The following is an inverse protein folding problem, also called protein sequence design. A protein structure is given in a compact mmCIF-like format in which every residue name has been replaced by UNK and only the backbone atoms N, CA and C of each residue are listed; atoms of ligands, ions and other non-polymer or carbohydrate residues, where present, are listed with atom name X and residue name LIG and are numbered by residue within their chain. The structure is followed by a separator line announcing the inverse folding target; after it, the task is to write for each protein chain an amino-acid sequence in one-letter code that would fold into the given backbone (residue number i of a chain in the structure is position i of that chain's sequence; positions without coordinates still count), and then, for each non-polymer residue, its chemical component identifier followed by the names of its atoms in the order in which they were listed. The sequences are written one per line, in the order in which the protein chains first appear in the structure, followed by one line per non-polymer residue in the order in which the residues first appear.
data_IF_223084097041
#
_entry.id   IF_223084097041
#
_cell.length_a   1.000
_cell.length_b   1.000
_cell.length_c   1.000
_cell.angle_alpha   90.00
_cell.angle_beta   90.00
_cell.angle_gamma   90.00
#
_symmetry.space_group_name_H-M   'P 1'
#
loop_
_entity.id
_entity.type
_entity.pdbx_description
1 polymer ?
#
# COMPACT_ATOMS: atom_id res chain seq x y z
N UNK A 1 -40.86 -6.23 11.05
CA UNK A 1 -40.77 -4.88 11.21
C UNK A 1 -39.84 -4.53 12.12
N UNK A 2 -38.46 -4.23 11.23
CA UNK A 2 -38.01 -3.99 12.24
C UNK A 2 -36.62 -2.94 11.03
N UNK A 3 -36.08 -1.62 11.39
CA UNK A 3 -36.08 -0.99 10.23
C UNK A 3 -34.33 -1.08 10.26
N UNK A 4 -33.69 -1.33 8.83
CA UNK A 4 -32.41 -0.92 8.23
C UNK A 4 -32.19 0.53 8.56
N UNK A 5 -31.09 0.41 9.91
CA UNK A 5 -30.44 1.23 9.99
C UNK A 5 -29.23 1.18 9.50
N UNK A 6 -28.73 2.25 8.35
CA UNK A 6 -28.42 3.01 7.48
C UNK A 6 -27.31 4.07 8.06
N UNK A 7 -26.16 3.86 9.17
CA UNK A 7 -25.54 4.68 9.78
C UNK A 7 -24.68 5.37 8.36
N UNK A 8 -24.84 6.41 7.68
CA UNK A 8 -24.02 7.71 7.65
C UNK A 8 -23.83 8.44 8.69
N UNK A 9 -22.01 8.36 8.87
CA UNK A 9 -21.74 9.71 9.09
C UNK A 9 -21.15 10.80 8.17
N UNK A 10 -21.75 11.34 7.97
CA UNK A 10 -21.82 13.23 7.48
C UNK A 10 -22.10 13.96 8.44
N UNK A 11 -21.00 14.71 8.29
CA UNK A 11 -20.14 15.62 9.62
C UNK A 11 -22.03 16.70 10.07
N UNK A 12 -22.32 16.34 11.38
CA UNK A 12 -22.83 16.95 12.28
C UNK A 12 -22.65 17.37 13.59
N UNK A 13 -22.71 18.49 13.32
CA UNK A 13 -22.72 19.79 14.72
C UNK A 13 -23.95 18.97 15.66
N UNK A 14 -23.62 18.39 16.69
CA UNK A 14 -25.09 18.10 17.70
C UNK A 14 -24.57 17.97 18.89
N UNK A 15 -25.67 19.00 19.58
CA UNK A 15 -26.18 19.16 20.92
C UNK A 15 -26.31 18.08 22.06
N UNK A 16 -24.91 17.92 22.88
CA UNK A 16 -25.06 17.43 23.56
C UNK A 16 -26.46 17.32 24.71
N UNK A 17 -27.41 16.08 24.15
CA UNK A 17 -28.72 15.89 25.08
C UNK A 17 -27.88 14.57 26.03
N UNK A 18 -28.03 14.96 27.68
CA UNK A 18 -27.34 14.20 28.34
C UNK A 18 -28.31 12.86 28.68
N UNK A 19 -28.58 11.50 28.55
CA UNK A 19 -28.29 10.41 28.71
C UNK A 19 -27.21 10.27 29.48
N UNK A 20 -27.53 9.72 31.01
CA UNK A 20 -26.70 8.99 32.02
C UNK A 20 -26.38 7.72 31.69
N UNK A 21 -25.68 7.34 31.03
CA UNK A 21 -25.12 5.53 30.85
C UNK A 21 -24.75 5.53 32.09
N UNK A 22 -24.93 5.09 32.85
CA UNK A 22 -24.51 4.30 34.28
C UNK A 22 -23.12 3.57 33.77
N UNK A 23 -22.09 3.91 34.49
CA UNK A 23 -20.81 3.18 34.13
C UNK A 23 -20.94 1.54 34.86
N UNK A 24 -21.32 0.69 33.78
CA UNK A 24 -20.19 -0.52 33.86
C UNK A 24 -18.61 -0.31 33.77
N UNK A 25 -18.45 -1.15 35.25
CA UNK A 25 -16.76 -1.14 34.91
C UNK A 25 -16.19 -2.05 34.25
N UNK A 26 -15.63 -0.83 32.28
CA UNK A 26 -15.78 -1.31 31.37
C UNK A 26 -14.32 -2.44 32.18
N UNK A 27 -14.31 -3.91 31.61
CA UNK A 27 -12.79 -4.55 31.05
C UNK A 27 -11.88 -3.97 30.74
N UNK A 28 -10.87 -3.57 31.49
CA UNK A 28 -9.13 -2.31 30.82
C UNK A 28 -8.90 -3.47 29.37
N UNK A 29 -9.74 -4.18 28.90
CA UNK A 29 -9.73 -5.20 27.24
C UNK A 29 -9.97 -4.56 26.10
N UNK A 30 -9.60 -4.43 25.06
CA UNK A 30 -9.75 -4.44 24.02
C UNK A 30 -11.17 -5.51 23.75
N UNK A 31 -12.32 -5.43 23.46
CA UNK A 31 -13.30 -6.21 23.15
C UNK A 31 -13.15 -7.10 21.65
N UNK A 32 -13.16 -8.77 22.30
CA UNK A 32 -12.94 -9.86 21.42
C UNK A 32 -14.41 -10.78 21.26
N UNK A 33 -15.71 -10.53 21.73
CA UNK A 33 -16.35 -11.37 21.40
C UNK A 33 -17.07 -10.55 20.05
N UNK A 34 -17.56 -11.15 19.39
CA UNK A 34 -18.16 -11.04 17.89
C UNK A 34 -19.75 -11.68 17.31
N UNK A 35 -20.55 -10.92 16.91
CA UNK A 35 -22.09 -11.34 16.19
C UNK A 35 -21.67 -12.00 14.85
N UNK A 36 -21.87 -13.58 14.84
CA UNK A 36 -21.36 -14.20 13.32
C UNK A 36 -22.39 -14.09 12.40
N UNK A 37 -23.67 -13.52 12.55
CA UNK A 37 -24.94 -13.20 11.75
C UNK A 37 -24.83 -12.52 11.68
N UNK A 38 -24.38 -11.05 11.88
CA UNK A 38 -24.26 -9.47 12.39
C UNK A 38 -24.34 -9.45 10.67
N UNK A 39 -24.97 -8.47 10.35
CA UNK A 39 -25.05 -7.87 8.79
C UNK A 39 -24.37 -6.14 9.43
N UNK A 40 -23.81 -5.54 10.03
CA UNK A 40 -23.35 -4.16 10.56
C UNK A 40 -22.27 -4.23 9.78
N UNK A 41 -22.32 -3.28 9.50
CA UNK A 41 -21.02 -2.28 8.42
C UNK A 41 -20.93 -1.32 8.76
N UNK A 42 -19.61 -0.94 8.77
CA UNK A 42 -18.31 0.51 8.57
C UNK A 42 -18.74 1.22 7.56
N UNK A 43 -18.61 2.22 7.45
CA UNK A 43 -18.55 3.40 6.48
C UNK A 43 -17.22 3.61 6.54
N UNK A 44 -16.82 3.80 5.56
CA UNK A 44 -15.00 4.33 5.42
C UNK A 44 -14.91 5.06 4.07
N UNK A 45 -15.76 6.14 3.77
CA UNK A 45 -15.70 7.16 2.90
C UNK A 45 -14.72 8.00 2.96
N UNK A 46 -14.52 8.78 3.63
CA UNK A 46 -14.01 9.72 4.20
C UNK A 46 -12.14 9.51 4.05
N UNK A 47 -11.91 8.03 4.44
CA UNK A 47 -10.85 7.27 5.20
C UNK A 47 -10.50 6.99 3.41
N UNK A 48 -11.15 7.06 2.91
CA UNK A 48 -11.24 5.94 1.28
C UNK A 48 -10.41 7.07 0.45
N UNK A 49 -11.11 8.56 0.45
CA UNK A 49 -10.63 9.42 -0.23
C UNK A 49 -9.67 9.66 0.33
N UNK A 50 -9.13 9.72 1.44
CA UNK A 50 -7.57 9.98 1.90
C UNK A 50 -6.63 9.12 1.47
N UNK A 51 -6.97 7.83 1.76
CA UNK A 51 -6.10 7.07 0.74
C UNK A 51 -5.89 6.79 -0.72
N UNK A 52 -7.12 7.21 -1.35
CA UNK A 52 -7.10 7.36 -2.79
C UNK A 52 -6.24 8.39 -3.68
N UNK A 53 -6.57 9.38 -2.85
CA UNK A 53 -5.78 10.74 -3.11
C UNK A 53 -4.44 10.65 -2.94
N UNK A 54 -4.26 10.14 -1.63
CA UNK A 54 -2.59 10.01 -0.94
C UNK A 54 -1.32 9.23 -1.15
N UNK A 55 -2.28 7.57 -1.69
CA UNK A 55 -1.33 6.36 -2.06
C UNK A 55 -1.21 6.48 -3.59
N UNK A 56 0.25 6.06 -3.53
CA UNK A 56 0.79 5.78 -4.77
C UNK A 56 0.93 4.52 -5.26
N UNK A 57 0.49 3.65 -5.79
CA UNK A 57 0.47 2.50 -5.96
C UNK A 57 1.49 1.99 -6.99
N UNK A 58 3.05 1.42 -6.64
CA UNK A 58 3.99 1.46 -7.91
C UNK A 58 4.16 0.47 -8.31
N UNK A 59 3.06 -0.79 -8.52
CA UNK A 59 2.93 -2.05 -8.82
C UNK A 59 3.95 -3.18 -7.93
N UNK A 60 3.67 -4.50 -8.50
CA UNK A 60 4.55 -5.55 -8.13
C UNK A 60 6.04 -5.91 -7.81
N UNK A 61 7.01 -5.48 -7.10
CA UNK A 61 8.23 -5.97 -7.19
C UNK A 61 8.82 -6.84 -8.54
N UNK A 62 9.35 -6.29 -9.32
CA UNK A 62 10.78 -6.93 -10.29
C UNK A 62 11.55 -7.37 -9.52
N UNK A 63 12.07 -7.52 -8.23
CA UNK A 63 13.07 -8.13 -7.33
C UNK A 63 14.46 -7.66 -7.80
N UNK A 64 14.32 -6.35 -8.66
CA UNK A 64 15.83 -5.57 -9.10
C UNK A 64 16.32 -4.82 -8.00
N UNK A 65 17.01 -4.71 -7.55
CA UNK A 65 17.88 -3.90 -6.25
C UNK A 65 17.89 -2.43 -7.20
N UNK A 66 17.24 -1.40 -6.27
CA UNK A 66 17.50 -0.06 -6.82
C UNK A 66 18.92 0.12 -7.28
N UNK A 67 18.80 0.64 -8.32
CA UNK A 67 20.43 1.49 -8.44
C UNK A 67 20.98 2.03 -7.67
N UNK A 68 22.01 1.54 -6.70
CA UNK A 68 22.79 2.52 -6.18
C UNK A 68 22.86 4.20 -6.62
N UNK A 69 22.49 5.07 -6.67
CA UNK A 69 22.37 6.41 -7.32
C UNK A 69 23.82 6.55 -7.85
N UNK A 70 24.15 6.13 -8.88
CA UNK A 70 26.16 6.49 -8.94
C UNK A 70 26.55 8.19 -8.95
N UNK A 71 27.06 9.05 -7.82
CA UNK A 71 27.07 10.02 -7.37
C UNK A 71 28.34 10.06 -9.57
N UNK A 72 27.96 9.87 -10.94
CA UNK A 72 28.73 9.97 -11.97
C UNK A 72 28.98 11.72 -12.42
N UNK A 73 27.52 12.57 -11.79
CA UNK A 73 28.05 13.74 -12.99
C UNK A 73 28.50 15.03 -11.62
N UNK A 74 28.61 14.64 -10.72
CA UNK A 74 29.55 15.72 -9.68
C UNK A 74 30.29 16.05 -8.89
N UNK A 75 31.53 16.45 -8.66
CA UNK A 75 32.16 16.45 -7.72
C UNK A 75 32.01 16.59 -6.06
N UNK A 76 30.50 16.56 -6.15
CA UNK A 76 29.77 16.13 -4.41
C UNK A 76 29.68 14.95 -3.84
N UNK A 77 30.46 14.85 -2.99
CA UNK A 77 29.87 13.46 -2.00
C UNK A 77 29.04 13.28 -1.32
N UNK A 78 27.90 14.10 -1.57
CA UNK A 78 26.54 14.38 -1.03
C UNK A 78 25.39 12.92 -1.45
N UNK A 79 24.95 11.98 -0.98
CA UNK A 79 24.04 11.37 -1.93
C UNK A 79 22.82 12.34 -1.42
N UNK A 80 21.64 12.59 -2.68
CA UNK A 80 20.42 12.75 -1.80
C UNK A 80 19.68 11.80 -1.84
N UNK A 81 18.84 11.08 -1.13
CA UNK A 81 18.03 10.04 -1.42
C UNK A 81 18.17 8.88 -0.68
N UNK A 82 17.08 7.66 -0.65
CA UNK A 82 17.33 6.15 0.01
C UNK A 82 18.05 5.20 -0.52
N UNK A 83 19.53 5.65 0.18
CA UNK A 83 20.89 4.49 -0.62
C UNK A 83 20.12 2.92 -0.49
N UNK A 84 18.82 2.40 0.32
CA UNK A 84 18.81 0.62 0.13
C UNK A 84 18.81 0.04 -1.08
N UNK A 85 18.74 -1.04 -1.29
CA UNK A 85 18.43 -2.38 -2.48
C UNK A 85 16.35 -1.77 -2.66
N UNK A 86 16.20 -1.21 -1.82
CA UNK A 86 14.33 -1.48 -1.54
C UNK A 86 13.75 -0.41 -1.56
N UNK A 87 14.78 0.76 -2.11
CA UNK A 87 14.38 2.07 -2.56
C UNK A 87 13.20 2.72 -3.58
N UNK A 88 13.02 1.53 -4.32
CA UNK A 88 12.04 1.44 -5.60
C UNK A 88 11.21 1.01 -5.51
N UNK A 89 10.93 0.10 -4.19
CA UNK A 89 9.61 -1.10 -3.54
C UNK A 89 8.63 -0.69 -3.23
N UNK A 90 7.45 -1.16 -2.98
CA UNK A 90 6.36 -0.71 -2.43
C UNK A 90 5.60 0.81 -2.77
N UNK A 91 4.11 0.63 -2.19
CA UNK A 91 3.79 1.75 -2.47
C UNK A 91 4.32 3.31 -1.73
N UNK A 92 3.97 4.22 -2.23
CA UNK A 92 4.15 5.34 -1.74
C UNK A 92 3.21 6.55 -1.07
N UNK A 93 3.28 7.08 -0.10
CA UNK A 93 2.05 7.99 0.70
C UNK A 93 2.89 9.59 0.38
N UNK A 94 1.90 10.15 -0.08
CA UNK A 94 2.64 11.71 -0.46
C UNK A 94 2.45 12.25 1.07
N UNK A 95 3.50 12.12 1.36
CA UNK A 95 3.56 12.71 3.84
C UNK A 95 3.67 14.59 3.83
N UNK A 96 4.31 14.76 2.06
CA UNK A 96 4.67 16.44 2.26
C UNK A 96 3.38 16.88 1.77
N UNK A 97 2.35 16.12 1.39
CA UNK A 97 1.01 16.92 1.08
C UNK A 97 0.29 17.08 2.68
N UNK A 98 0.44 16.48 3.22
CA UNK A 98 -0.30 16.34 4.52
C UNK A 98 0.44 17.58 5.41
N UNK A 99 -0.02 19.21 5.01
CA UNK A 99 -0.10 20.42 6.04
C UNK A 99 -0.34 20.11 6.76
N UNK A 100 -0.55 21.61 8.23
CA UNK A 100 -1.19 21.67 9.43
C UNK A 100 -2.90 21.32 9.06
N UNK A 101 -3.15 21.43 8.06
CA UNK A 101 -5.03 21.39 7.96
C UNK A 101 -4.89 19.83 7.34
N UNK A 102 -3.60 19.00 6.78
CA UNK A 102 -4.58 17.89 6.75
C UNK A 102 -4.29 16.91 7.48
N UNK A 103 -3.25 17.15 8.75
CA UNK A 103 -3.33 16.65 10.03
C UNK A 103 -4.45 16.76 10.80
N UNK A 104 -5.90 17.47 10.47
CA UNK A 104 -6.58 17.95 11.22
C UNK A 104 -7.66 16.85 10.84
N UNK A 105 -7.18 16.72 9.36
CA UNK A 105 -8.71 15.85 8.63
C UNK A 105 -8.11 14.27 8.82
N UNK A 106 -6.94 13.78 8.89
CA UNK A 106 -6.29 12.35 9.57
C UNK A 106 -6.49 12.02 10.87
N UNK A 107 -6.64 13.19 11.54
CA UNK A 107 -6.94 13.37 13.05
C UNK A 107 -8.51 13.15 13.55
N UNK A 108 -9.32 13.93 12.61
CA UNK A 108 -10.79 13.60 12.74
C UNK A 108 -10.98 12.71 12.16
N UNK A 109 -10.35 12.23 11.17
CA UNK A 109 -11.06 10.67 10.51
C UNK A 109 -10.63 9.47 11.84
N UNK A 110 -9.11 9.35 11.79
CA UNK A 110 -8.92 9.03 13.59
C UNK A 110 -9.81 8.87 14.85
N UNK A 111 -10.80 10.63 15.00
CA UNK A 111 -11.33 10.49 16.10
C UNK A 111 -13.47 9.77 15.65
N UNK A 112 -13.25 9.72 14.15
CA UNK A 112 -14.34 9.24 13.90
C UNK A 112 -14.53 7.99 14.58
N UNK A 113 -13.38 6.93 13.81
CA UNK A 113 -13.05 6.11 14.13
C UNK A 113 -13.33 5.41 15.65
N UNK A 114 -12.60 6.41 16.65
CA UNK A 114 -12.44 5.77 17.72
C UNK A 114 -13.78 5.88 18.71
N UNK A 115 -14.72 7.13 17.29
CA UNK A 115 -16.72 6.77 18.15
C UNK A 115 -16.92 5.45 18.01
N UNK A 116 -16.53 4.98 16.98
CA UNK A 116 -17.56 3.67 16.63
C UNK A 116 -18.23 2.96 17.55
N UNK A 117 -17.45 2.27 18.31
CA UNK A 117 -17.87 1.65 19.81
C UNK A 117 -18.96 2.50 20.66
N UNK A 118 -18.89 4.02 20.94
CA UNK A 118 -20.02 4.20 21.54
C UNK A 118 -21.25 4.62 21.04
N UNK A 119 -21.38 4.40 19.75
CA UNK A 119 -22.41 4.61 19.01
C UNK A 119 -23.05 2.87 18.86
N UNK A 120 -22.08 1.88 18.42
CA UNK A 120 -22.61 0.50 18.08
C UNK A 120 -21.25 -0.30 18.68
N UNK A 121 -21.35 -1.13 19.66
CA UNK A 121 -20.12 -1.92 20.49
C UNK A 121 -19.78 -2.87 19.51
N UNK A 122 -18.56 -3.03 19.54
CA UNK A 122 -17.85 -4.02 18.12
C UNK A 122 -18.31 -5.33 18.90
N UNK A 123 -18.59 -5.42 19.43
CA UNK A 123 -19.51 -6.97 19.38
C UNK A 123 -20.74 -7.02 18.50
N UNK A 124 -21.24 -6.49 18.29
CA UNK A 124 -22.63 -6.40 17.45
C UNK A 124 -21.93 -6.51 16.08
N UNK A 125 -20.94 -6.66 15.63
CA UNK A 125 -20.50 -6.59 14.41
C UNK A 125 -19.64 -7.88 13.92
N UNK A 126 -19.42 -8.80 13.01
CA UNK A 126 -18.93 -9.84 12.53
C UNK A 126 -17.55 -10.17 12.88
N UNK A 127 -16.87 -10.90 12.93
CA UNK A 127 -15.15 -10.93 12.78
C UNK A 127 -14.30 -10.36 11.48
N UNK A 128 -15.25 -10.36 10.23
CA UNK A 128 -14.04 -9.87 9.67
C UNK A 128 -14.57 -7.89 9.35
N UNK A 129 -15.76 -7.51 10.06
CA UNK A 129 -15.86 -6.15 9.97
C UNK A 129 -15.06 -5.78 10.99
N UNK A 130 -15.14 -6.19 12.41
CA UNK A 130 -14.03 -5.87 13.50
C UNK A 130 -12.74 -6.43 12.79
N UNK A 131 -12.16 -7.12 12.38
CA UNK A 131 -11.04 -6.69 11.37
C UNK A 131 -10.64 -5.42 10.82
N UNK A 132 -11.22 -5.77 9.38
CA UNK A 132 -11.40 -4.20 8.59
C UNK A 132 -11.37 -3.16 9.79
N UNK A 133 -12.19 -2.93 10.75
CA UNK A 133 -12.11 -1.56 11.84
C UNK A 133 -10.60 -1.55 12.48
N UNK A 134 -10.32 -2.50 13.32
CA UNK A 134 -8.80 -2.48 13.59
C UNK A 134 -7.97 -1.99 12.65
N UNK A 135 -8.04 -2.40 11.34
CA UNK A 135 -7.01 -2.21 10.36
C UNK A 135 -7.27 -0.86 10.22
N UNK A 136 -8.19 -0.46 10.14
CA UNK A 136 -8.32 1.06 9.54
C UNK A 136 -8.06 1.94 10.62
N UNK A 137 -8.63 1.90 11.73
CA UNK A 137 -7.95 2.85 12.99
C UNK A 137 -6.69 2.73 13.11
N UNK A 138 -6.12 1.26 12.95
CA UNK A 138 -4.17 1.49 12.97
C UNK A 138 -3.24 2.19 11.75
N UNK A 139 -4.13 2.21 11.11
CA UNK A 139 -3.62 2.86 9.57
C UNK A 139 -4.25 4.04 9.40
N UNK A 140 -4.70 4.96 9.80
CA UNK A 140 -4.93 6.08 10.21
C UNK A 140 -4.16 6.77 11.02
N UNK A 141 -4.03 6.01 12.13
CA UNK A 141 -3.22 6.13 13.65
C UNK A 141 -1.83 6.69 13.06
N UNK A 142 -1.30 5.64 12.24
CA UNK A 142 0.11 5.52 11.93
C UNK A 142 0.19 6.64 10.81
N UNK A 143 -0.83 6.63 9.78
CA UNK A 143 -0.25 8.12 8.75
C UNK A 143 -0.60 9.36 9.31
N UNK A 144 -1.48 9.41 10.64
CA UNK A 144 -1.24 11.02 11.34
C UNK A 144 0.31 10.91 12.11
N UNK A 145 0.73 10.04 12.98
CA UNK A 145 1.82 10.52 13.48
C UNK A 145 3.30 10.26 12.58
N UNK A 146 3.20 9.85 11.44
CA UNK A 146 4.06 9.63 10.37
C UNK A 146 3.98 11.17 9.91
N UNK A 147 2.84 12.14 9.08
CA UNK A 147 2.60 13.02 8.87
C UNK A 147 2.91 14.02 9.76
N UNK A 148 2.61 14.14 11.12
CA UNK A 148 2.80 14.66 11.82
C UNK A 148 4.29 15.42 12.37
N UNK A 149 5.56 14.00 12.22
CA UNK A 149 6.40 14.07 12.60
C UNK A 149 7.72 14.72 10.88
N UNK A 150 6.73 14.62 10.14
CA UNK A 150 7.33 14.67 8.52
C UNK A 150 7.81 16.00 9.07
N UNK A 151 8.85 16.59 7.83
CA UNK A 151 9.97 15.94 7.79
C UNK A 151 10.63 14.90 8.58
N UNK A 152 10.52 13.88 8.13
CA UNK A 152 11.11 12.48 9.09
C UNK A 152 12.14 11.76 7.76
N UNK A 153 13.28 11.07 7.64
CA UNK A 153 13.89 10.38 6.85
C UNK A 153 13.84 8.66 7.60
N UNK A 154 13.70 8.83 8.85
CA UNK A 154 13.77 6.95 9.34
C UNK A 154 12.60 6.83 10.38
N UNK A 155 12.12 5.86 9.98
CA UNK A 155 10.83 5.79 11.13
C UNK A 155 11.10 5.02 12.25
N UNK A 156 12.35 3.80 12.68
CA UNK A 156 13.18 3.79 13.51
C UNK A 156 12.73 4.66 14.56
N UNK A 157 13.21 6.00 14.22
CA UNK A 157 13.22 7.35 15.35
C UNK A 157 11.80 6.92 15.72
N UNK A 158 10.90 6.92 15.31
CA UNK A 158 8.89 6.97 16.25
C UNK A 158 8.90 5.79 16.72
N UNK A 159 9.62 4.56 15.95
CA UNK A 159 8.90 3.18 17.18
C UNK A 159 9.68 2.17 17.48
N UNK A 160 10.98 2.67 17.73
CA UNK A 160 12.76 2.43 18.61
C UNK A 160 12.90 3.16 19.47
N UNK A 161 12.63 4.72 19.17
CA UNK A 161 13.41 6.07 19.81
C UNK A 161 12.57 6.01 21.32
N UNK A 162 13.80 7.37 21.67
CA UNK A 162 13.04 7.29 23.19
C UNK A 162 12.20 7.72 23.35
N UNK A 163 11.02 8.30 22.29
CA UNK A 163 9.90 9.03 21.85
C UNK A 163 9.17 7.90 21.27
N UNK A 164 9.29 6.72 21.66
CA UNK A 164 8.42 5.73 20.82
C UNK A 164 6.81 5.98 21.12
N UNK A 165 6.56 6.39 19.96
CA UNK A 165 4.88 6.57 19.17
C UNK A 165 3.73 5.77 19.57
N UNK A 166 4.54 3.73 19.26
CA UNK A 166 3.77 3.42 18.84
C UNK A 166 3.12 2.80 20.25
N UNK A 167 4.04 3.21 21.34
CA UNK A 167 3.58 2.67 23.01
C UNK A 167 2.50 3.68 23.38
N UNK A 168 2.63 5.23 22.77
CA UNK A 168 1.60 6.42 23.54
C UNK A 168 0.14 5.76 23.48
N UNK A 169 -0.09 5.90 24.44
CA UNK A 169 -1.75 5.76 24.72
C UNK A 169 -3.15 7.06 24.24
N UNK A 170 -2.63 7.30 22.43
CA UNK A 170 -3.50 8.39 22.26
C UNK A 170 -4.07 8.60 21.78
N UNK A 171 -5.12 7.18 22.01
CA UNK A 171 -6.41 6.51 21.09
C UNK A 171 -7.42 6.38 22.51
N UNK A 172 -8.68 6.74 22.66
CA UNK A 172 -9.73 5.72 23.41
C UNK A 172 -10.38 5.17 22.76
N UNK A 173 -10.89 3.87 22.79
CA UNK A 173 -11.65 3.14 22.23
C UNK A 173 -12.70 2.52 23.57
N UNK A 174 -13.82 2.50 22.77
CA UNK A 174 -15.20 1.98 23.99
C UNK A 174 -14.35 2.42 25.46
N UNK A 175 -13.89 3.92 25.65
CA UNK A 175 -13.12 4.21 27.35
C UNK A 175 -11.54 3.48 27.61
N UNK A 176 -11.34 2.75 26.40
CA UNK A 176 -10.16 2.02 27.02
C UNK A 176 -9.02 3.18 26.21
N UNK A 177 -7.95 3.28 26.82
CA UNK A 177 -7.05 4.18 27.09
C UNK A 177 -5.94 3.29 25.63
N UNK A 178 -5.79 3.32 24.32
CA UNK A 178 -5.09 2.79 23.38
C UNK A 178 -4.30 3.46 22.47
N UNK A 179 -2.93 2.40 22.59
CA UNK A 179 -1.72 2.93 21.77
C UNK A 179 -1.77 2.19 19.75
N UNK A 180 -0.81 2.35 19.08
CA UNK A 180 -0.71 1.73 18.25
C UNK A 180 -0.63 0.47 18.25
N UNK A 181 0.43 -0.10 19.54
CA UNK A 181 1.06 -1.47 19.75
C UNK A 181 0.04 -2.12 20.29
N UNK A 182 -0.94 -1.49 21.29
CA UNK A 182 -2.28 -2.25 21.49
C UNK A 182 -2.94 -2.94 20.47
N UNK A 183 -3.53 -1.94 19.25
CA UNK A 183 -4.38 -2.71 18.59
C UNK A 183 -3.59 -4.07 17.43
N UNK A 184 -2.10 -3.54 17.53
CA UNK A 184 -1.18 -4.75 16.74
C UNK A 184 -1.49 -6.25 17.63
N UNK A 185 -1.08 -6.23 19.05
CA UNK A 185 -0.99 -6.85 19.83
C UNK A 185 -3.00 -7.80 19.80
N UNK A 186 -3.17 -6.48 19.72
CA UNK A 186 -4.77 -7.16 20.05
C UNK A 186 -5.28 -8.08 18.65
N UNK A 187 -5.35 -7.65 17.72
CA UNK A 187 -5.49 -8.29 16.32
C UNK A 187 -4.62 -9.77 16.29
N UNK A 188 -3.34 -9.70 16.88
CA UNK A 188 -2.23 -10.83 16.80
C UNK A 188 -3.28 -12.09 17.30
N UNK A 189 -3.39 -11.47 18.46
CA UNK A 189 -4.05 -12.20 19.43
C UNK A 189 -5.38 -13.06 19.52
N UNK A 190 -6.04 -12.29 18.71
CA UNK A 190 -7.70 -12.33 18.67
C UNK A 190 -7.96 -13.45 16.98
N UNK A 191 -6.69 -12.53 15.79
CA UNK A 191 -7.08 -13.34 14.50
C UNK A 191 -5.73 -14.71 14.59
N UNK A 192 -5.43 -15.68 14.60
CA UNK A 192 -4.42 -16.83 14.79
C UNK A 192 -3.57 -17.00 13.12
N UNK A 193 -4.65 -16.30 12.21
CA UNK A 193 -3.97 -16.49 10.69
C UNK A 193 -2.72 -15.13 10.49
N UNK A 194 -1.30 -15.93 10.01
CA UNK A 194 -0.36 -15.03 10.08
C UNK A 194 -0.93 -14.15 8.43
N UNK A 195 -1.46 -14.15 7.53
CA UNK A 195 -2.11 -13.30 6.81
C UNK A 195 -2.50 -11.87 7.58
N UNK A 196 -2.69 -11.31 8.84
CA UNK A 196 -3.10 -10.74 10.02
C UNK A 196 -1.81 -9.38 9.73
N UNK A 197 -0.48 -10.15 9.71
CA UNK A 197 0.65 -9.17 9.28
C UNK A 197 0.38 -8.80 8.14
N UNK A 198 0.07 -8.55 7.35
CA UNK A 198 -0.25 -7.48 6.06
C UNK A 198 -0.82 -6.49 5.79
N UNK A 199 -1.83 -6.69 6.87
CA UNK A 199 -2.72 -5.16 7.41
C UNK A 199 -1.84 -3.88 7.94
N UNK A 200 -1.07 -4.22 8.68
CA UNK A 200 -0.26 -3.30 9.20
C UNK A 200 0.17 -2.17 8.38
N UNK A 201 0.17 -1.22 7.70
CA UNK A 201 1.03 -0.17 7.76
C UNK A 201 2.56 0.04 8.28
N UNK A 202 3.20 0.41 8.41
CA UNK A 202 4.26 0.72 9.16
C UNK A 202 4.83 2.46 8.73
N UNK A 203 4.46 2.91 7.86
CA UNK A 203 4.66 4.09 7.34
C UNK A 203 6.15 4.13 7.04
N UNK A 204 6.60 3.27 7.03
CA UNK A 204 8.42 2.99 6.22
C UNK A 204 8.38 1.85 5.22
N UNK A 205 9.41 1.85 3.90
CA UNK A 205 9.69 0.95 2.80
C UNK A 205 9.41 -0.17 3.35
N UNK A 206 10.18 -0.73 4.34
CA UNK A 206 10.37 -2.34 4.90
C UNK A 206 9.18 -2.74 5.20
N UNK A 207 8.27 -2.30 5.75
CA UNK A 207 6.74 -2.89 5.51
C UNK A 207 5.82 -3.64 4.67
N UNK A 208 4.88 -3.43 5.37
CA UNK A 208 3.53 -4.22 3.76
C UNK A 208 2.93 -2.74 3.27
N UNK A 209 2.38 -3.21 1.99
CA UNK A 209 1.87 -1.58 1.15
C UNK A 209 0.73 -1.50 1.96
N UNK A 210 0.42 0.08 2.34
CA UNK A 210 -1.30 0.40 2.26
C UNK A 210 -2.01 -0.16 1.78
N UNK A 211 -3.07 0.24 1.29
CA UNK A 211 -3.73 -0.20 0.50
C UNK A 211 -4.64 1.12 0.12
N UNK A 212 -5.17 1.38 -1.19
CA UNK A 212 -5.46 2.50 -1.84
C UNK A 212 -6.99 2.66 -1.32
N UNK A 213 -7.87 1.61 -0.86
CA UNK A 213 -9.05 1.28 -0.22
C UNK A 213 -9.26 1.02 1.03
N UNK A 214 -10.25 1.26 1.72
CA UNK A 214 -10.55 0.65 3.18
C UNK A 214 -10.36 -0.78 3.07
N UNK A 215 -10.31 -1.26 4.33
CA UNK A 215 -10.56 -2.22 4.60
C UNK A 215 -12.23 -2.20 5.13
N UNK A 216 -12.56 -3.43 4.18
CA UNK A 216 -14.10 -3.48 4.88
C UNK A 216 -14.45 -5.08 5.01
N UNK A 217 -15.37 -5.14 5.81
CA UNK A 217 -15.77 -7.09 6.44
C UNK A 217 -15.41 -8.01 4.78
N UNK A 218 -16.36 -7.39 3.73
CA UNK A 218 -16.20 -8.20 2.37
C UNK A 218 -15.22 -8.17 1.92
N UNK A 219 -14.02 -6.83 2.14
CA UNK A 219 -12.96 -7.01 1.61
C UNK A 219 -11.58 -7.62 2.36
N UNK A 220 -11.50 -7.54 3.42
CA UNK A 220 -10.39 -7.73 4.03
C UNK A 220 -9.72 -9.07 3.86
N UNK A 221 -10.45 -10.06 4.00
CA UNK A 221 -9.44 -11.85 3.45
C UNK A 221 -8.54 -11.22 2.36
N UNK A 222 -9.58 -10.99 1.52
CA UNK A 222 -8.51 -11.01 -0.02
C UNK A 222 -7.27 -10.19 0.08
N UNK A 223 -7.49 -8.76 0.25
CA UNK A 223 -6.75 -7.39 0.62
C UNK A 223 -5.10 -7.60 1.17
N UNK A 224 -5.85 -8.49 2.35
CA UNK A 224 -4.74 -9.51 3.08
C UNK A 224 -4.04 -10.37 2.31
N UNK A 225 -4.57 -11.12 1.29
CA UNK A 225 -3.94 -12.09 0.81
C UNK A 225 -3.22 -11.22 -0.43
N UNK A 226 -3.69 -10.44 -1.21
CA UNK A 226 -3.15 -9.47 -2.11
C UNK A 226 -1.91 -8.84 -1.27
N UNK A 227 -1.82 -8.47 -0.33
CA UNK A 227 -0.59 -7.96 0.11
C UNK A 227 0.29 -9.09 1.04
N UNK A 228 0.10 -9.73 1.07
CA UNK A 228 0.93 -11.22 1.38
C UNK A 228 1.86 -11.32 0.04
N UNK A 229 0.89 -11.90 -0.96
CA UNK A 229 1.68 -11.99 -2.54
C UNK A 229 2.37 -10.76 -2.80
N UNK A 230 2.15 -9.76 -2.64
CA UNK A 230 2.94 -8.52 -2.76
C UNK A 230 4.32 -8.37 -2.19
N UNK A 231 4.02 -8.48 -1.04
CA UNK A 231 5.03 -8.23 0.41
C UNK A 231 6.46 -9.69 0.01
N UNK A 232 5.59 -10.55 -0.24
CA UNK A 232 6.88 -11.86 0.90
C UNK A 232 7.72 -12.06 -0.92
N UNK A 233 6.93 -11.42 -2.35
CA UNK A 233 7.87 -11.39 -3.43
C UNK A 233 8.41 -10.69 -3.74
N UNK A 234 8.81 -9.51 -2.95
CA UNK A 234 9.65 -8.28 -3.27
C UNK A 234 10.29 -8.51 -2.32
N UNK A 235 12.08 -7.32 -2.58
CA UNK A 235 12.70 -7.14 -2.14
C UNK A 235 12.85 -6.97 -0.49
N UNK A 236 11.54 -6.56 -0.15
CA UNK A 236 11.47 -6.16 0.99
C UNK A 236 11.08 -6.95 2.11
N UNK A 237 10.22 -8.14 1.65
CA UNK A 237 9.88 -9.32 1.92
C UNK A 237 10.31 -10.48 2.48
N UNK A 238 10.82 -11.02 1.23
CA UNK A 238 12.00 -11.18 1.34
C UNK A 238 13.42 -11.38 0.34
N UNK A 239 14.68 -11.59 0.97
CA UNK A 239 16.38 -11.87 0.21
C UNK A 239 16.97 -12.40 0.57
N UNK A 240 17.12 -13.61 -0.34
CA UNK A 240 18.54 -14.70 -0.08
C UNK A 240 20.01 -13.77 -0.38
N UNK A 241 20.36 -13.93 1.31
CA UNK A 241 22.16 -13.61 1.05
C UNK A 241 22.91 -14.89 0.89
N UNK A 242 23.60 -14.95 0.05
CA UNK A 242 24.51 -15.72 0.07
C UNK A 242 23.41 -17.41 -0.36
N UNK A 243 23.86 -18.32 1.03
CA UNK A 243 22.74 -19.08 1.27
C UNK A 243 21.61 -19.02 2.45
N UNK A 244 21.80 -17.54 2.96
CA UNK A 244 20.96 -17.46 4.64
C UNK A 244 19.72 -16.26 3.74
N UNK A 245 18.99 -16.93 4.06
CA UNK A 245 16.97 -16.07 3.97
C UNK A 245 17.06 -15.23 5.06
N UNK A 246 16.90 -14.25 4.17
CA UNK A 246 16.38 -12.81 4.98
C UNK A 246 14.67 -12.58 5.09
N UNK A 247 13.83 -13.03 5.24
CA UNK A 247 12.71 -12.35 5.70
C UNK A 247 12.87 -11.26 6.23
N UNK A 248 11.58 -10.49 6.19
CA UNK A 248 11.45 -9.13 7.11
C UNK A 248 11.37 -8.88 8.14
N UNK A 249 12.36 -7.88 8.95
CA UNK A 249 11.99 -7.87 10.44
C UNK A 249 10.40 -7.56 10.66
N UNK A 250 9.73 -7.02 9.90
CA UNK A 250 8.10 -7.19 9.97
C UNK A 250 7.26 -8.25 10.69
N UNK A 251 7.98 -9.52 10.13
CA UNK A 251 7.53 -10.60 11.49
C UNK A 251 7.97 -10.56 12.59
N UNK A 252 8.65 -10.32 13.03
CA UNK A 252 8.71 -9.89 14.61
C UNK A 252 7.26 -9.47 15.57
N UNK A 253 6.94 -8.47 14.95
CA UNK A 253 5.81 -8.03 15.10
C UNK A 253 4.24 -9.21 15.66
N UNK A 254 4.67 -10.56 14.40
CA UNK A 254 3.79 -11.63 15.00
C UNK A 254 4.61 -13.10 15.35
N UNK A 255 5.35 -13.07 16.17
CA UNK A 255 6.33 -13.87 16.07
C UNK A 255 5.51 -15.12 17.27
N UNK A 256 4.41 -14.73 17.43
CA UNK A 256 3.57 -15.56 18.16
C UNK A 256 2.34 -16.08 17.55
N UNK A 257 2.72 -15.94 16.16
CA UNK A 257 1.93 -16.34 15.66
C UNK A 257 2.93 -17.86 14.44
N UNK A 258 3.54 -18.11 15.08
CA UNK A 258 5.02 -18.91 14.33
C UNK A 258 5.60 -19.87 15.71
N UNK A 259 4.27 -20.73 16.51
CA UNK A 259 5.36 -21.74 17.36
C UNK A 259 6.66 -22.17 17.26
N UNK A 260 6.69 -22.97 15.80
CA UNK A 260 8.56 -23.13 15.36
C UNK A 260 8.79 -22.29 14.60
N UNK A 261 9.51 -21.08 14.87
CA UNK A 261 9.53 -19.55 14.32
C UNK A 261 9.92 -19.94 13.02
N UNK A 262 11.01 -20.82 12.68
CA UNK A 262 12.03 -20.90 11.27
C UNK A 262 11.11 -21.74 10.46
N UNK A 263 10.49 -22.62 10.95
CA UNK A 263 10.07 -23.78 10.64
C UNK A 263 8.51 -23.41 9.74
N UNK A 264 7.46 -22.71 10.29
CA UNK A 264 6.29 -22.23 10.25
C UNK A 264 6.32 -20.92 9.60
N UNK A 265 7.63 -19.99 9.37
CA UNK A 265 7.24 -18.75 8.82
C UNK A 265 7.86 -19.45 7.28
N UNK A 266 9.13 -20.35 7.09
CA UNK A 266 9.24 -21.06 6.20
C UNK A 266 8.19 -21.41 5.13
N UNK A 267 7.27 -22.23 6.15
CA UNK A 267 6.17 -22.46 5.32
C UNK A 267 5.28 -21.54 4.76
N UNK A 268 4.67 -20.47 5.78
CA UNK A 268 4.12 -19.15 5.16
C UNK A 268 5.17 -18.31 3.90
N UNK A 269 6.06 -18.33 4.09
CA UNK A 269 6.65 -17.31 2.58
C UNK A 269 6.15 -18.45 1.59
N UNK A 270 6.99 -20.19 1.66
CA UNK A 270 6.49 -20.39 0.20
C UNK A 270 5.06 -20.41 -0.31
N UNK A 271 4.26 -20.99 0.94
CA UNK A 271 2.65 -20.46 -0.02
C UNK A 271 2.39 -18.95 -0.64
N UNK A 272 2.65 -17.79 -0.10
CA UNK A 272 2.75 -16.96 -1.15
C UNK A 272 3.68 -16.52 -1.83
N UNK A 273 4.72 -17.45 -1.99
CA UNK A 273 5.82 -17.01 -2.85
C UNK A 273 5.67 -17.24 -4.82
N UNK A 274 6.01 -16.56 -5.28
CA UNK A 274 6.29 -16.87 -6.39
C UNK A 274 7.36 -17.96 -7.25
N UNK A 275 7.56 -18.56 -8.29
CA UNK A 275 8.58 -19.75 -8.25
C UNK A 275 9.90 -18.92 -8.51
N UNK A 276 9.96 -17.32 -8.58
CA UNK A 276 11.37 -17.11 -8.27
C UNK A 276 11.88 -16.90 -7.19
N UNK A 277 11.12 -16.37 -6.31
CA UNK A 277 11.04 -16.12 -4.70
C UNK A 277 10.79 -17.23 -4.13
N UNK A 278 10.36 -18.45 -4.21
CA UNK A 278 10.42 -19.73 -4.05
C UNK A 278 11.61 -21.06 -4.38
N UNK A 279 12.15 -20.36 -5.51
CA UNK A 279 13.54 -20.93 -5.63
C UNK A 279 14.74 -19.96 -5.29
N UNK A 280 14.46 -19.37 -4.35
CA UNK A 280 15.37 -18.20 -3.57
C UNK A 280 15.26 -18.82 -2.41
N UNK A 281 13.98 -19.26 -1.66
CA UNK A 281 13.31 -19.86 -0.25
C UNK A 281 13.94 -21.42 0.20
N UNK A 282 14.04 -22.31 -1.31
CA UNK A 282 14.36 -23.80 -1.41
C UNK A 282 16.02 -23.55 -1.26
N UNK A 283 16.63 -22.80 -1.61
CA UNK A 283 17.87 -22.64 -1.75
C UNK A 283 18.42 -22.04 -0.09
N UNK A 284 17.69 -21.12 0.40
CA UNK A 284 17.99 -20.78 1.83
C UNK A 284 18.25 -21.54 2.83
N UNK A 285 19.30 -22.38 3.48
CA UNK A 285 19.90 -23.22 4.33
C UNK A 285 19.18 -23.11 5.71
N UNK A 286 18.99 -21.49 6.33
CA UNK A 286 18.67 -21.09 7.57
C UNK A 286 17.87 -19.45 7.34
N UNK A 287 16.94 -19.31 8.22
CA UNK A 287 16.39 -17.74 7.80
C UNK A 287 16.64 -17.13 9.28
N UNK A 288 16.68 -15.52 9.07
CA UNK A 288 17.22 -14.80 9.69
C UNK A 288 16.66 -13.70 9.55
N UNK A 289 15.76 -12.72 10.18
CA UNK A 289 15.23 -11.76 9.97
C UNK A 289 16.51 -10.59 10.41
N UNK A 290 16.43 -10.12 9.11
CA UNK A 290 17.80 -9.05 8.76
C UNK A 290 17.15 -8.10 7.49
N UNK A 291 16.32 -7.82 7.59
CA UNK A 291 15.86 -7.45 5.90
C UNK A 291 14.76 -6.91 6.93
N UNK A 292 15.08 -4.75 6.74
CA UNK A 292 13.79 -4.02 6.92
C UNK A 292 14.86 -2.33 6.88
N UNK A 293 13.63 -1.78 5.96
CA UNK A 293 14.02 -0.41 5.08
C UNK A 293 13.04 0.29 6.16
N UNK A 294 13.89 1.38 6.95
CA UNK A 294 13.04 2.32 8.45
C UNK A 294 12.87 2.99 7.30
N UNK A 295 13.58 3.50 5.92
CA UNK A 295 13.43 4.95 5.26
C UNK A 295 11.72 5.43 5.00
N UNK A 296 11.18 6.16 5.40
CA UNK A 296 9.82 7.03 5.14
C UNK A 296 9.45 6.56 3.34
N UNK A 297 8.22 5.55 3.67
CA UNK A 297 7.24 5.42 2.76
C UNK A 297 6.99 6.56 1.49
N UNK A 298 7.68 7.49 1.34
CA UNK A 298 7.65 8.40 0.52
C UNK A 298 7.74 9.07 -0.67
N UNK A 299 7.52 10.17 -1.75
CA UNK A 299 8.51 10.29 -2.60
C UNK A 299 9.80 11.46 -2.40
N UNK A 300 9.76 11.80 -1.70
CA UNK A 300 11.11 13.06 -0.94
C UNK A 300 11.57 12.19 -0.30
N UNK A 301 11.79 11.21 0.60
CA UNK A 301 12.87 10.78 1.69
C UNK A 301 12.78 11.38 2.40
N UNK A 302 11.39 11.83 3.11
CA UNK A 302 11.67 12.48 4.04
C UNK A 302 12.38 14.18 4.16
N UNK A 303 11.88 14.39 3.09
CA UNK A 303 12.15 15.79 3.10
C UNK A 303 11.43 16.89 1.91
N UNK A 304 11.39 18.53 2.90
CA UNK A 304 10.74 19.28 2.46
C UNK A 304 11.63 19.69 1.34
N UNK A 305 12.71 19.89 1.03
CA UNK A 305 13.27 20.37 -0.09
C UNK A 305 13.08 19.32 -0.94
N UNK A 306 12.12 20.44 -2.08
CA UNK A 306 12.32 20.50 -3.71
C UNK A 306 13.79 20.78 -4.17
N UNK A 307 14.53 19.58 -4.06
CA UNK A 307 15.97 19.96 -4.53
C UNK A 307 15.81 20.38 -5.76
N UNK A 308 16.36 21.67 -5.93
CA UNK A 308 16.77 22.89 -6.87
C UNK A 308 18.13 21.93 -7.85
N UNK A 309 17.56 21.77 -8.72
CA UNK A 309 17.82 20.79 -9.28
C UNK A 309 18.82 22.23 -10.17
N UNK A 310 19.80 22.21 -10.19
CA UNK A 310 20.89 22.62 -11.15
C UNK A 310 21.18 21.75 -12.06
N UNK A 311 20.10 22.12 -13.26
CA UNK A 311 19.94 21.36 -14.88
C UNK A 311 19.98 23.04 -15.55
N UNK A 312 20.98 23.88 -15.84
CA UNK A 312 21.03 24.45 -16.59
C UNK A 312 20.97 24.65 -18.04
N UNK A 313 20.46 22.78 -18.41
CA UNK A 313 20.65 22.60 -19.66
C UNK A 313 19.14 22.36 -19.92
N UNK A 314 18.54 23.29 -21.16
CA UNK A 314 17.44 23.62 -21.17
C UNK A 314 16.48 21.96 -22.46
N UNK A 315 17.47 21.57 -22.86
CA UNK A 315 17.44 20.19 -23.84
C UNK A 315 16.40 18.99 -22.51
N UNK A 316 17.47 18.88 -21.37
CA UNK A 316 16.19 17.80 -20.38
C UNK A 316 15.24 18.25 -19.65
N UNK A 317 14.34 19.17 -20.06
CA UNK A 317 13.14 20.18 -19.35
C UNK A 317 12.29 19.57 -20.91
N UNK A 318 12.66 19.68 -22.00
CA UNK A 318 11.89 19.12 -23.40
C UNK A 318 11.29 17.36 -23.14
N UNK A 319 11.92 16.38 -22.93
CA UNK A 319 11.46 15.23 -22.60
C UNK A 319 10.44 14.83 -21.45
N UNK A 320 9.88 15.84 -20.75
CA UNK A 320 9.01 15.44 -20.00
C UNK A 320 7.81 16.42 -20.76
N UNK A 321 7.15 17.16 -21.34
CA UNK A 321 5.96 17.53 -22.38
C UNK A 321 6.18 17.38 -23.67
N UNK A 322 6.09 15.61 -23.89
CA UNK A 322 5.24 15.06 -24.45
C UNK A 322 3.38 14.75 -24.38
N UNK A 323 2.70 15.59 -24.07
CA UNK A 323 1.10 15.09 -24.30
C UNK A 323 1.27 14.72 -25.57
N UNK A 324 0.38 14.15 -26.03
CA UNK A 324 -0.33 13.85 -27.37
C UNK A 324 -1.56 14.78 -27.69
N UNK A 325 -1.23 15.44 -28.67
CA UNK A 325 -2.32 17.35 -28.62
C UNK A 325 -3.06 16.53 -29.32
N UNK A 326 -4.33 17.33 -28.16
CA UNK A 326 -6.28 17.75 -28.53
C UNK A 326 -5.73 19.15 -28.84
N UNK A 327 -6.45 19.96 -29.73
CA UNK A 327 -6.01 21.45 -30.13
C UNK A 327 -7.77 21.87 -29.47
N UNK A 328 -7.63 23.02 -28.77
CA UNK A 328 -8.13 24.36 -29.99
C UNK A 328 -7.99 25.46 -29.35
N UNK A 329 -8.18 26.54 -29.99
CA UNK A 329 -7.34 27.81 -30.03
C UNK A 329 -7.45 28.88 -29.04
N UNK A 330 -6.57 29.55 -28.77
CA UNK A 330 -6.70 31.00 -28.75
C UNK A 330 -7.10 32.03 -27.29
N UNK A 331 -6.51 33.06 -26.84
CA UNK A 331 -6.23 34.09 -26.41
C UNK A 331 -5.80 34.10 -25.32
N UNK A 332 -4.66 35.54 -25.26
CA UNK A 332 -3.69 35.96 -23.69
C UNK A 332 -4.51 37.09 -22.89
N UNK A 333 -4.17 36.95 -21.17
CA UNK A 333 -4.59 38.33 -20.69
C UNK A 333 -4.73 38.10 -18.91
N UNK A 334 -3.81 37.99 -18.12
CA UNK A 334 -3.46 38.80 -16.82
C UNK A 334 -4.89 38.14 -15.59
N UNK A 335 -4.71 37.17 -14.54
CA UNK A 335 -4.64 37.44 -13.32
C UNK A 335 -3.65 36.68 -12.41
N UNK A 336 -3.12 36.70 -11.71
CA UNK A 336 -2.96 35.63 -10.48
C UNK A 336 -3.80 35.16 -10.14
N UNK A 337 -4.12 33.97 -9.97
CA UNK A 337 -5.34 33.59 -8.88
C UNK A 337 -4.95 33.62 -7.52
N UNK A 338 -5.61 34.51 -6.31
CA UNK A 338 -5.83 34.10 -5.26
C UNK A 338 -6.44 32.36 -5.00
N UNK A 339 -5.86 31.69 -3.79
CA UNK A 339 -6.20 30.57 -3.40
C UNK A 339 -6.96 30.73 -2.82
N UNK A 340 -8.22 30.54 -3.42
CA UNK A 340 -9.65 29.80 -2.59
C UNK A 340 -9.62 28.44 -2.55
N UNK A 341 -9.25 27.88 -1.52
CA UNK A 341 -8.68 26.46 -1.24
C UNK A 341 -10.55 25.90 -0.96
N UNK A 342 -10.66 25.32 -2.07
CA UNK A 342 -12.12 24.56 -2.12
C UNK A 342 -11.78 22.95 -1.73
N UNK A 343 -12.56 22.16 -1.08
CA UNK A 343 -12.63 20.99 -0.31
C UNK A 343 -12.86 20.30 -1.43
N UNK A 344 -12.84 20.13 -2.63
CA UNK A 344 -13.16 19.32 -4.05
C UNK A 344 -12.30 18.89 -5.12
N UNK A 345 -11.13 18.91 -4.79
CA UNK A 345 -9.95 18.32 -4.95
C UNK A 345 -9.57 16.95 -5.47
N UNK A 346 -9.69 15.60 -4.63
CA UNK A 346 -9.72 14.73 -4.34
C UNK A 346 -10.05 14.11 -5.51
N UNK A 347 -10.57 14.19 -6.82
CA UNK A 347 -11.46 13.43 -7.19
C UNK A 347 -10.31 12.99 -8.90
N UNK A 348 -9.13 13.19 -8.82
CA UNK A 348 -8.40 12.77 -9.98
C UNK A 348 -6.80 12.90 -9.82
N UNK A 349 -6.37 11.25 -9.19
CA UNK A 349 -4.57 11.21 -9.40
C UNK A 349 -4.27 11.77 -10.27
N UNK A 350 -4.15 11.87 -11.37
CA UNK A 350 -3.76 12.41 -12.87
C UNK A 350 -3.44 14.18 -12.70
N UNK A 351 -4.51 15.03 -11.83
CA UNK A 351 -3.93 16.17 -11.63
C UNK A 351 -2.84 16.41 -10.36
N UNK A 352 -3.01 15.51 -9.40
CA UNK A 352 -2.30 15.85 -8.18
C UNK A 352 -0.74 15.89 -9.00
N UNK A 353 -0.04 15.13 -9.65
CA UNK A 353 1.26 14.85 -10.12
C UNK A 353 1.53 16.39 -11.10
N UNK A 354 0.95 17.28 -11.67
CA UNK A 354 1.25 18.43 -12.09
C UNK A 354 1.50 19.79 -11.37
N UNK A 355 1.24 19.45 -9.94
CA UNK A 355 1.14 20.88 -9.14
C UNK A 355 2.38 20.79 -7.95
N UNK A 356 3.47 19.38 -7.86
CA UNK A 356 4.64 19.47 -6.85
C UNK A 356 5.43 18.98 -8.01
N UNK A 357 5.65 19.56 -9.30
CA UNK A 357 7.10 19.65 -10.55
C UNK A 357 8.26 20.12 -10.01
N UNK A 358 8.37 21.37 -9.13
CA UNK A 358 9.19 22.21 -8.49
C UNK A 358 10.25 21.12 -7.76
N UNK A 359 10.82 20.70 -8.79
CA UNK A 359 12.36 20.09 -8.29
C UNK A 359 12.19 18.50 -7.37
N UNK A 360 11.62 16.89 -7.74
CA UNK A 360 11.35 16.32 -7.36
C UNK A 360 13.25 15.64 -7.45
N UNK A 361 13.71 14.86 -6.55
CA UNK A 361 14.87 14.39 -6.35
C UNK A 361 15.61 13.54 -7.46
N UNK A 362 16.39 13.32 -7.52
CA UNK A 362 16.83 12.22 -9.19
C UNK A 362 16.43 10.85 -8.76
N UNK A 363 16.73 10.37 -7.47
CA UNK A 363 15.71 9.09 -7.11
C UNK A 363 14.57 8.93 -7.50
N UNK A 364 13.74 10.07 -6.68
CA UNK A 364 11.99 9.87 -7.35
C UNK A 364 11.56 9.70 -8.66
N UNK A 365 12.41 10.94 -9.55
CA UNK A 365 12.92 10.29 -10.97
C UNK A 365 13.19 8.97 -11.57
N UNK A 366 13.97 8.57 -10.64
CA UNK A 366 14.62 7.08 -11.31
C UNK A 366 13.39 6.00 -10.67
N UNK A 367 12.64 6.15 -9.67
CA UNK A 367 11.51 5.40 -9.38
C UNK A 367 10.20 5.65 -9.83
N UNK A 368 10.10 7.00 -10.71
CA UNK A 368 8.91 7.03 -11.46
C UNK A 368 9.12 6.69 -13.26
N UNK A 369 10.30 6.57 -13.44
CA UNK A 369 10.92 5.58 -14.66
C UNK A 369 10.64 4.54 -14.55
N UNK A 370 11.28 4.04 -13.49
CA UNK A 370 10.61 2.51 -13.10
C UNK A 370 9.63 1.71 -13.31
N UNK A 371 9.00 2.40 -12.28
CA UNK A 371 7.41 2.18 -12.53
C UNK A 371 6.65 2.36 -14.05
N UNK A 372 6.75 3.70 -14.67
CA UNK A 372 6.30 3.35 -16.35
C UNK A 372 7.10 2.32 -16.70
N UNK A 373 8.60 2.39 -16.66
CA UNK A 373 8.72 0.70 -17.77
C UNK A 373 8.03 -0.48 -16.88
N UNK A 374 8.05 -0.19 -15.58
CA UNK A 374 7.43 -1.86 -14.91
C UNK A 374 5.52 -1.67 -15.98
N UNK A 375 5.13 -0.67 -15.66
CA UNK A 375 3.76 -0.69 -16.56
C UNK A 375 4.27 -1.33 -18.28
N UNK A 376 4.65 -0.51 -18.62
CA UNK A 376 4.85 -0.95 -20.20
C UNK A 376 5.36 -2.44 -20.48
N UNK A 377 6.14 -2.91 -19.43
CA UNK A 377 6.45 -4.54 -19.77
C UNK A 377 5.07 -4.98 -19.09
N UNK A 378 3.88 -5.10 -18.69
CA UNK A 378 3.03 -5.23 -17.67
C UNK A 378 2.21 -5.55 -18.95
N UNK A 379 1.75 -3.96 -19.73
CA UNK A 379 1.05 -3.93 -20.78
C UNK A 379 1.36 -5.02 -22.28
N UNK A 380 2.86 -4.74 -22.68
CA UNK A 380 3.41 -5.53 -23.45
C UNK A 380 3.43 -7.59 -23.30
N UNK A 381 3.23 -7.63 -22.25
CA UNK A 381 2.83 -8.86 -21.52
C UNK A 381 0.97 -9.41 -21.19
N UNK A 382 0.49 -8.46 -21.65
CA UNK A 382 -1.14 -8.13 -21.70
C UNK A 382 -1.51 -8.88 -23.00
N UNK A 383 -2.20 -9.53 -23.00
CA UNK A 383 -3.00 -10.28 -24.47
C UNK A 383 -2.67 -9.57 -25.74
N UNK A 384 -2.12 -10.55 -26.43
CA UNK A 384 -2.17 -9.87 -28.03
C UNK A 384 -2.79 -11.08 -28.49
N UNK A 385 -4.41 -10.49 -28.99
CA UNK A 385 -5.36 -11.30 -30.04
C UNK A 385 -4.87 -11.25 -31.22
N UNK A 386 -4.08 -12.37 -31.61
CA UNK A 386 -3.72 -13.02 -32.76
C UNK A 386 -5.06 -13.33 -34.40
N UNK A 387 -5.54 -11.95 -34.50
CA UNK A 387 -6.60 -11.76 -35.54
C UNK A 387 -6.12 -12.66 -37.12
N UNK A 388 -6.37 -14.09 -36.59
CA UNK A 388 -5.45 -14.89 -38.20
C UNK A 388 -6.56 -14.67 -39.27
N UNK A 389 -6.37 -14.22 -40.18
CA UNK A 389 -7.17 -14.62 -41.44
C UNK A 389 -7.18 -15.54 -42.22
N UNK A 390 -7.97 -16.37 -41.92
CA UNK A 390 -7.70 -17.47 -42.67
C UNK A 390 -9.01 -17.16 -43.87
N UNK A 391 -8.60 -16.87 -44.86
CA UNK A 391 -9.24 -16.83 -46.00
C UNK A 391 -9.25 -17.94 -46.89
N UNK A 392 -10.68 -18.59 -47.02
CA UNK A 392 -10.68 -19.61 -48.34
C UNK A 392 -11.82 -19.34 -48.79
N UNK A 393 -11.62 -19.42 -50.48
CA UNK A 393 -12.86 -19.56 -50.93
C UNK A 393 -14.00 -20.12 -51.00
N UNK A 394 -15.33 -19.33 -51.15
CA UNK A 394 -16.56 -19.91 -51.67
C UNK A 394 -17.23 -20.74 -49.69
N UNK A 395 -17.99 -19.87 -49.11
CA UNK A 395 -19.42 -20.04 -48.87
C UNK A 395 -19.80 -19.30 -47.66
N UNK A 396 -21.07 -18.50 -47.89
CA UNK A 396 -21.64 -17.63 -47.34
C UNK A 396 -22.09 -18.58 -45.71
N UNK A 397 -21.52 -17.42 -44.78
CA UNK A 397 -22.20 -17.65 -43.26
C UNK A 397 -22.05 -18.69 -42.32
N UNK A 398 -20.38 -18.54 -41.56
CA UNK A 398 -20.87 -18.34 -40.18
C UNK A 398 -19.31 -17.70 -39.63
N UNK A 399 -19.45 -16.69 -38.54
CA UNK A 399 -18.12 -16.32 -38.02
C UNK A 399 -18.10 -17.43 -36.69
N UNK A 400 -16.95 -18.11 -36.69
CA UNK A 400 -16.32 -18.45 -35.95
C UNK A 400 -15.15 -17.46 -35.18
N UNK A 401 -15.40 -17.22 -34.50
CA UNK A 401 -14.33 -16.02 -33.51
C UNK A 401 -13.58 -17.44 -32.62
N UNK A 402 -12.71 -17.83 -33.13
CA UNK A 402 -11.82 -18.82 -31.28
C UNK A 402 -10.99 -17.88 -30.89
N UNK A 403 -10.85 -17.33 -29.93
CA UNK A 403 -10.01 -16.85 -28.74
C UNK A 403 -8.94 -17.92 -28.35
N UNK A 404 -7.87 -17.62 -28.73
CA UNK A 404 -6.86 -18.32 -28.09
C UNK A 404 -5.82 -17.59 -27.23
N UNK A 405 -5.28 -17.61 -26.13
CA UNK A 405 -4.17 -17.42 -25.28
C UNK A 405 -2.60 -17.60 -25.83
N UNK A 406 -1.71 -16.80 -25.57
CA UNK A 406 -0.07 -17.36 -25.28
C UNK A 406 -0.20 -18.68 -25.68
N UNK A 407 -0.16 -18.72 -23.99
CA UNK A 407 -0.16 -19.94 -23.64
C UNK A 407 -0.52 -21.29 -24.63
N UNK A 408 -1.35 -21.32 -25.42
CA UNK A 408 -2.19 -22.70 -25.56
C UNK A 408 -1.02 -22.69 -26.93
N UNK A 409 -0.52 -21.71 -27.62
CA UNK A 409 -0.39 -21.38 -29.06
C UNK A 409 1.50 -22.35 -28.88
N UNK A 410 2.27 -22.36 -27.78
CA UNK A 410 3.33 -22.44 -27.36
C UNK A 410 3.29 -24.39 -27.17
N UNK A 411 2.25 -24.65 -26.55
CA UNK A 411 1.96 -26.06 -26.45
C UNK A 411 1.86 -27.10 -27.66
N UNK A 412 1.08 -26.52 -28.94
CA UNK A 412 0.66 -27.06 -30.20
C UNK A 412 1.90 -27.31 -30.70
N UNK A 413 2.82 -26.32 -31.09
CA UNK A 413 4.13 -26.65 -31.46
C UNK A 413 5.25 -27.62 -31.19
N UNK A 414 4.84 -28.32 -30.47
CA UNK A 414 5.88 -29.51 -29.25
C UNK A 414 5.42 -30.87 -29.44
N UNK A 415 4.25 -31.23 -30.35
CA UNK A 415 3.79 -32.39 -30.89
C UNK A 415 3.89 -32.46 -32.05
N UNK A 416 5.54 -32.94 -33.05
CA UNK A 416 5.77 -34.15 -33.61
C UNK A 416 7.44 -34.64 -33.91
N UNK A 417 7.57 -35.28 -33.73
CA UNK A 417 8.73 -35.60 -34.51
C UNK A 417 8.93 -37.28 -33.68
N UNK A 418 8.27 -38.41 -34.42
CA UNK A 418 7.90 -39.18 -33.95
C UNK A 418 9.30 -40.29 -34.88
N UNK A 419 10.21 -40.52 -35.24
CA UNK A 419 10.72 -40.90 -36.28
C UNK A 419 11.21 -42.67 -35.92
N UNK A 420 10.56 -43.25 -35.95
CA UNK A 420 10.86 -45.00 -36.09
C UNK A 420 12.36 -45.05 -36.79
N UNK A 421 12.95 -45.80 -35.78
CA UNK A 421 14.04 -46.76 -36.54
C UNK A 421 13.66 -48.40 -35.82
N UNK A 422 13.77 -49.09 -36.79
CA UNK A 422 13.84 -50.30 -36.38
C UNK A 422 14.85 -51.38 -36.46
N UNK A 423 14.77 -52.45 -35.90
CA UNK A 423 16.12 -53.52 -35.25
C UNK A 423 16.84 -53.75 -34.24
#
# INVERSE_FOLDING_TARGET
MFKNLKITVAGLVVAVLGMSISGLAADSKLPTKHDPDSTHEIRYDDWELILSGSVLDTGPSDRRPASRAGNRQTNSRMRHGNNSATGFEGNRVLFDQFGADHHESLLAIRKDLESVPDFLPLEEFNQWEQLAYWYNLHNVAVMYEVAKAYPIKKLNKLREGKNNVWDVKSMSIGGVPTSIRDIEEHVINNWRNPLVLYGFFMGSIGGPDIRTKAYTGDNVVEELQLNAVRFVNSLRGFRLWSSQGRPSEHYEIGKSLFPNFEEDLRKHLIAFSRPDTRADLVKAKSIKLKNYDWGIADLKNGSTYAGSSFNTNPRALAFFVETPAAGNSGLPGGAPPSPTVGINNFATGDIFMAGSSSSLAPQTKALLRAMKARNQRRLRDGEVTVEEFVGDEEDEGSRIVRKKSLKEVVESDSGDDGGQLTE
#
